data_IF_140788929533
#
_entry.id   IF_140788929533
#
_cell.length_a   1.000
_cell.length_b   1.000
_cell.length_c   1.000
_cell.angle_alpha   90.00
_cell.angle_beta   90.00
_cell.angle_gamma   90.00
#
_symmetry.space_group_name_H-M   'P 1'
#
loop_
_entity.id
_entity.type
_entity.pdbx_description
1 polymer ?
#
# COMPACT_ATOMS: atom_id res chain seq x y z
N UNK A 1 -33.86 23.34 21.07
CA UNK A 1 -33.88 23.58 20.04
C UNK A 1 -33.08 22.69 19.65
N UNK A 2 -32.93 22.07 18.24
CA UNK A 2 -31.90 21.78 17.67
C UNK A 2 -31.27 22.15 16.30
N UNK A 3 -29.70 22.40 16.27
CA UNK A 3 -29.37 23.31 15.32
C UNK A 3 -29.11 22.49 13.92
N UNK A 4 -29.13 22.31 12.75
CA UNK A 4 -28.52 21.50 11.82
C UNK A 4 -27.36 22.27 11.01
N UNK A 5 -26.16 21.35 10.72
CA UNK A 5 -25.13 21.85 9.85
C UNK A 5 -25.10 21.06 8.97
N UNK A 6 -25.13 21.31 7.82
CA UNK A 6 -24.58 20.75 6.59
C UNK A 6 -23.65 20.90 6.12
N UNK A 7 -22.58 19.92 5.68
CA UNK A 7 -21.38 20.17 5.34
C UNK A 7 -21.50 19.41 3.91
N UNK A 8 -21.21 20.15 2.56
CA UNK A 8 -20.78 19.62 1.41
C UNK A 8 -19.91 20.00 0.79
N UNK A 9 -19.08 19.29 0.47
CA UNK A 9 -17.78 19.63 -0.55
C UNK A 9 -18.44 19.32 -2.11
N UNK A 10 -17.38 20.32 -2.90
CA UNK A 10 -17.46 20.34 -4.08
C UNK A 10 -17.09 19.37 -4.56
N UNK A 11 -17.25 18.11 -5.92
CA UNK A 11 -16.81 17.40 -6.54
C UNK A 11 -15.98 17.74 -7.53
N UNK A 12 -15.00 17.07 -7.63
CA UNK A 12 -14.44 17.57 -9.05
C UNK A 12 -14.60 17.64 -10.26
N UNK A 13 -14.44 19.16 -11.15
CA UNK A 13 -14.45 18.97 -12.28
C UNK A 13 -13.91 18.61 -13.34
N UNK A 14 -12.78 18.14 -13.20
CA UNK A 14 -11.65 17.48 -14.33
C UNK A 14 -11.62 15.83 -14.23
N UNK A 15 -11.56 14.74 -15.08
CA UNK A 15 -11.53 13.81 -15.16
C UNK A 15 -10.72 12.96 -13.70
N UNK A 16 -9.29 13.30 -13.95
CA UNK A 16 -8.31 12.63 -13.26
C UNK A 16 -9.10 12.81 -11.83
N UNK A 17 -9.17 14.02 -11.45
CA UNK A 17 -9.61 13.80 -9.69
C UNK A 17 -10.95 13.13 -9.26
N UNK A 18 -11.66 13.38 -10.40
CA UNK A 18 -12.91 12.19 -10.58
C UNK A 18 -12.82 11.12 -10.36
N UNK A 19 -12.14 10.33 -11.30
CA UNK A 19 -11.29 9.17 -11.04
C UNK A 19 -11.05 8.75 -9.73
N UNK A 20 -9.44 9.80 -8.94
CA UNK A 20 -9.51 9.90 -8.11
C UNK A 20 -10.02 9.66 -6.59
N UNK A 21 -10.66 10.38 -6.70
CA UNK A 21 -12.32 10.29 -6.14
C UNK A 21 -13.09 8.71 -5.66
N UNK A 22 -13.88 8.65 -7.24
CA UNK A 22 -14.64 7.64 -7.50
C UNK A 22 -13.48 6.04 -6.86
N UNK A 23 -11.77 6.42 -7.04
CA UNK A 23 -11.28 4.55 -7.06
C UNK A 23 -11.02 4.78 -5.31
N UNK A 24 -11.34 5.89 -4.54
CA UNK A 24 -10.94 5.97 -3.04
C UNK A 24 -12.62 5.44 -2.73
N UNK A 25 -13.40 5.61 -3.10
CA UNK A 25 -14.99 5.09 -2.68
C UNK A 25 -15.18 3.88 -2.97
N UNK A 26 -14.39 3.01 -4.43
CA UNK A 26 -14.68 1.42 -4.74
C UNK A 26 -13.96 1.14 -4.14
N UNK A 27 -12.77 1.56 -3.52
CA UNK A 27 -11.62 0.05 -3.33
C UNK A 27 -11.57 -0.68 -1.75
N UNK A 28 -13.27 -1.02 -1.65
CA UNK A 28 -12.84 -1.77 -0.43
C UNK A 28 -14.92 -2.07 -0.70
N UNK A 29 -15.11 -3.34 -0.35
CA UNK A 29 -16.56 -3.91 -0.50
C UNK A 29 -17.54 -3.36 0.43
N UNK A 30 -16.81 -2.85 1.87
CA UNK A 30 -17.95 -2.26 2.88
C UNK A 30 -18.09 -0.35 2.63
N UNK A 31 -17.07 -0.15 2.04
CA UNK A 31 -17.37 0.87 1.07
C UNK A 31 -18.33 1.18 0.13
N UNK A 32 -18.17 0.31 -0.42
CA UNK A 32 -19.40 -0.53 -1.46
C UNK A 32 -20.66 -0.16 -0.98
N UNK A 33 -20.87 -1.33 -0.16
CA UNK A 33 -22.15 -1.45 0.54
C UNK A 33 -22.26 -0.33 1.81
N UNK A 34 -21.70 0.44 2.20
CA UNK A 34 -21.95 1.93 2.93
C UNK A 34 -22.69 2.61 1.65
N UNK A 35 -22.17 2.89 0.55
CA UNK A 35 -22.19 4.25 -0.32
C UNK A 35 -23.64 4.04 -0.65
N UNK A 36 -24.50 2.18 -1.35
CA UNK A 36 -25.31 1.53 -1.61
C UNK A 36 -26.32 1.95 -0.50
N UNK A 37 -26.17 1.95 0.41
CA UNK A 37 -27.05 1.72 1.93
C UNK A 37 -27.30 3.23 2.47
N UNK A 38 -27.02 4.45 1.42
CA UNK A 38 -27.44 5.41 1.65
C UNK A 38 -28.48 6.34 1.11
N UNK A 39 -29.24 7.17 1.36
CA UNK A 39 -30.10 8.10 0.16
C UNK A 39 -30.13 9.37 0.60
N UNK A 40 -30.95 10.34 0.49
CA UNK A 40 -31.08 11.69 0.12
C UNK A 40 -31.23 11.88 2.20
N UNK A 41 -31.63 11.40 3.12
CA UNK A 41 -31.93 11.58 4.46
C UNK A 41 -31.41 11.11 4.60
N UNK A 42 -30.53 12.27 5.88
CA UNK A 42 -29.27 11.76 6.68
C UNK A 42 -28.89 10.57 7.19
N UNK A 43 -28.35 9.78 7.53
CA UNK A 43 -27.96 8.75 8.58
C UNK A 43 -26.91 8.53 9.27
N UNK A 44 -27.54 7.88 10.98
CA UNK A 44 -26.40 7.77 11.23
C UNK A 44 -25.37 6.35 10.82
N UNK A 45 -23.82 6.47 11.55
CA UNK A 45 -23.36 4.79 11.51
C UNK A 45 -23.92 3.98 11.31
N UNK A 46 -24.81 3.59 12.84
CA UNK A 46 -25.43 3.03 13.38
C UNK A 46 -26.46 2.03 12.03
N UNK A 47 -27.71 3.34 11.99
CA UNK A 47 -28.57 3.32 10.98
C UNK A 47 -28.09 2.64 9.64
N UNK A 48 -27.04 2.98 9.02
CA UNK A 48 -26.22 2.50 8.01
C UNK A 48 -26.12 0.96 7.87
N UNK A 49 -25.54 0.51 9.39
CA UNK A 49 -24.90 -0.94 9.44
C UNK A 49 -26.22 -1.59 9.92
N UNK A 50 -27.14 -1.11 10.17
CA UNK A 50 -28.74 -2.01 10.16
C UNK A 50 -28.85 -2.24 9.07
N UNK A 51 -28.90 -1.19 8.36
CA UNK A 51 -29.52 -1.62 6.69
C UNK A 51 -28.47 -2.79 5.87
N UNK A 52 -27.55 -2.17 6.01
CA UNK A 52 -26.53 -3.43 5.58
C UNK A 52 -26.85 -4.66 5.91
N UNK A 53 -26.96 -4.46 7.60
CA UNK A 53 -27.30 -6.21 8.38
C UNK A 53 -28.42 -6.16 7.63
N UNK A 54 -29.55 -6.11 7.55
CA UNK A 54 -31.09 -5.96 6.86
C UNK A 54 -30.65 -6.76 5.82
N UNK A 55 -29.75 -6.47 4.81
CA UNK A 55 -29.76 -6.97 3.18
C UNK A 55 -28.63 -7.96 3.44
N UNK A 56 -27.59 -8.45 4.18
CA UNK A 56 -26.78 -9.11 4.26
C UNK A 56 -27.16 -10.45 5.28
N UNK A 57 -28.35 -10.64 5.96
CA UNK A 57 -28.69 -11.12 6.85
C UNK A 57 -27.82 -11.83 7.79
N UNK A 58 -27.30 -12.30 8.08
CA UNK A 58 -25.78 -13.30 8.77
C UNK A 58 -24.70 -13.16 7.80
N UNK A 59 -23.36 -13.16 8.74
CA UNK A 59 -22.33 -12.49 7.84
C UNK A 59 -21.35 -11.58 8.69
N UNK A 60 -20.61 -11.44 8.21
CA UNK A 60 -19.29 -10.65 8.97
C UNK A 60 -19.83 -9.08 9.08
N UNK A 61 -19.58 -8.33 9.80
CA UNK A 61 -19.96 -6.66 9.83
C UNK A 61 -19.01 -6.07 10.74
N UNK A 62 -18.13 -4.56 10.46
CA UNK A 62 -17.27 -4.55 11.26
C UNK A 62 -17.56 -3.78 12.43
N UNK A 63 -16.99 -2.99 13.58
CA UNK A 63 -18.03 -2.06 14.44
C UNK A 63 -17.95 -0.80 13.55
N UNK A 64 -19.52 -0.26 14.31
CA UNK A 64 -19.88 1.24 13.96
C UNK A 64 -19.02 2.08 13.71
N UNK A 65 -17.94 2.06 14.17
CA UNK A 65 -17.24 3.34 14.08
C UNK A 65 -16.47 2.75 12.65
N UNK A 66 -16.06 1.98 12.04
CA UNK A 66 -16.09 2.01 10.95
C UNK A 66 -16.75 2.57 9.77
N UNK A 67 -18.33 1.97 9.67
CA UNK A 67 -19.31 3.09 9.25
C UNK A 67 -18.97 4.10 9.28
N UNK A 68 -18.87 4.81 10.47
CA UNK A 68 -18.64 6.20 10.48
C UNK A 68 -17.26 6.84 9.57
N UNK A 69 -15.74 5.78 10.09
CA UNK A 69 -14.57 6.19 8.97
C UNK A 69 -15.37 6.17 7.57
N UNK A 70 -16.11 5.02 6.94
CA UNK A 70 -16.47 5.22 5.95
C UNK A 70 -17.34 6.48 5.37
N UNK A 71 -18.36 6.82 6.26
CA UNK A 71 -19.15 7.78 5.90
C UNK A 71 -17.98 9.84 5.91
N UNK A 72 -17.26 9.68 6.87
CA UNK A 72 -16.18 10.37 6.50
C UNK A 72 -15.30 10.36 5.38
N UNK A 73 -14.56 9.39 4.95
CA UNK A 73 -13.68 8.95 3.43
C UNK A 73 -14.40 9.21 2.51
N UNK A 74 -15.60 8.95 2.07
CA UNK A 74 -16.67 9.43 1.19
C UNK A 74 -17.23 10.80 1.49
N UNK A 75 -17.65 11.66 2.28
CA UNK A 75 -17.73 12.89 2.52
C UNK A 75 -16.35 13.95 1.73
N UNK A 76 -14.96 13.21 2.44
CA UNK A 76 -13.97 14.07 1.90
C UNK A 76 -13.67 13.94 0.19
N UNK A 77 -14.00 13.36 -0.06
CA UNK A 77 -14.25 12.68 -1.95
C UNK A 77 -15.80 13.21 -2.11
N UNK A 78 -16.29 14.21 -1.46
CA UNK A 78 -17.82 14.68 -1.99
C UNK A 78 -19.34 14.10 -2.68
N UNK A 79 -18.86 12.68 -2.66
CA UNK A 79 -19.94 11.72 -2.94
C UNK A 79 -21.05 11.83 -1.53
N UNK A 80 -20.93 11.98 -0.34
CA UNK A 80 -21.54 11.75 0.89
C UNK A 80 -21.64 13.42 1.72
N UNK A 81 -22.75 14.06 2.05
CA UNK A 81 -22.76 15.17 2.20
C UNK A 81 -22.47 14.90 4.47
N UNK A 82 -22.65 15.87 4.95
CA UNK A 82 -22.30 15.39 6.18
C UNK A 82 -23.55 16.22 6.81
N UNK A 83 -24.40 15.58 7.65
CA UNK A 83 -25.69 16.57 8.20
C UNK A 83 -24.75 16.20 10.23
N UNK A 84 -24.48 17.59 10.72
CA UNK A 84 -24.07 17.48 11.95
C UNK A 84 -25.44 18.40 12.92
N UNK A 85 -25.91 17.60 13.65
CA UNK A 85 -26.86 17.91 14.50
C UNK A 85 -26.68 18.00 16.31
N UNK A 86 -26.50 19.65 16.57
CA UNK A 86 -26.37 19.87 17.59
C UNK A 86 -27.18 20.73 18.38
N UNK A 87 -27.41 20.21 20.01
CA UNK A 87 -28.33 20.56 20.76
C UNK A 87 -27.94 22.00 20.94
N UNK A 88 -28.66 22.66 21.98
CA UNK A 88 -28.60 24.15 22.34
C UNK A 88 -27.36 23.91 23.76
N UNK A 89 -26.80 23.02 24.44
CA UNK A 89 -25.94 23.07 24.81
C UNK A 89 -24.43 22.55 24.27
N UNK A 90 -24.63 23.21 23.13
CA UNK A 90 -23.26 23.35 21.90
C UNK A 90 -22.69 21.64 22.06
N UNK A 91 -23.62 20.55 22.75
CA UNK A 91 -23.08 19.77 22.17
C UNK A 91 -23.57 18.56 21.43
N UNK A 92 -22.40 18.02 20.27
CA UNK A 92 -23.31 17.07 19.16
C UNK A 92 -24.16 16.02 19.72
N UNK A 93 -25.33 16.04 19.22
CA UNK A 93 -26.25 15.31 19.02
C UNK A 93 -26.35 14.04 18.18
N UNK A 94 -25.86 14.14 17.06
CA UNK A 94 -25.64 13.08 16.14
C UNK A 94 -24.81 13.96 14.84
N UNK A 95 -23.80 12.62 14.15
CA UNK A 95 -23.67 13.07 12.80
C UNK A 95 -24.38 12.50 12.03
N UNK A 96 -24.96 12.83 10.92
CA UNK A 96 -26.16 12.07 9.93
C UNK A 96 -24.82 11.98 8.47
N UNK A 97 -25.10 10.70 7.76
CA UNK A 97 -24.30 11.25 6.53
C UNK A 97 -25.97 10.98 5.16
N UNK A 98 -26.02 11.49 4.16
CA UNK A 98 -26.57 11.45 2.81
C UNK A 98 -25.73 11.46 1.60
N UNK A 99 -26.15 10.96 0.19
CA UNK A 99 -25.87 11.37 -0.67
C UNK A 99 -25.90 12.41 -1.41
N UNK A 100 -24.76 12.57 -2.31
CA UNK A 100 -24.98 14.07 -2.93
C UNK A 100 -24.96 13.55 -4.27
N UNK A 101 -25.37 15.03 -4.75
CA UNK A 101 -25.91 14.76 -6.56
C UNK A 101 -24.35 14.02 -6.77
N UNK A 102 -23.30 14.33 -6.96
CA UNK A 102 -22.61 13.09 -7.18
C UNK A 102 -21.93 12.50 -6.61
N UNK A 103 -22.85 11.84 -5.55
CA UNK A 103 -22.81 10.22 -5.09
C UNK A 103 -24.22 9.63 -5.75
N UNK A 104 -24.87 10.44 -6.39
CA UNK A 104 -25.80 9.84 -6.87
C UNK A 104 -25.74 9.40 -8.38
N UNK A 105 -25.21 10.36 -8.75
CA UNK A 105 -24.60 10.41 -10.42
C UNK A 105 -23.40 9.70 -11.05
N UNK A 106 -22.60 9.77 -9.94
CA UNK A 106 -21.27 8.93 -10.50
C UNK A 106 -20.30 7.41 -9.25
N UNK A 107 -20.97 8.29 -8.18
CA UNK A 107 -20.59 6.88 -7.11
C UNK A 107 -21.30 6.10 -6.82
N UNK A 108 -22.82 6.13 -7.00
CA UNK A 108 -23.71 4.52 -7.05
C UNK A 108 -23.42 3.66 -8.27
N UNK A 109 -23.19 4.17 -9.55
CA UNK A 109 -23.18 3.59 -10.49
C UNK A 109 -21.58 2.95 -10.62
N UNK A 110 -20.66 3.61 -10.12
CA UNK A 110 -19.32 2.89 -9.81
C UNK A 110 -19.13 1.68 -8.95
N UNK A 111 -19.80 2.40 -8.23
CA UNK A 111 -20.45 1.33 -6.92
C UNK A 111 -20.95 -0.65 -7.26
N UNK A 112 -21.51 -0.05 -8.14
CA UNK A 112 -22.16 -1.24 -8.49
C UNK A 112 -21.78 -1.95 -9.44
N UNK A 113 -20.82 -1.55 -10.43
CA UNK A 113 -20.40 -2.12 -11.90
C UNK A 113 -18.61 -2.69 -10.98
N UNK A 114 -18.52 -2.06 -9.64
CA UNK A 114 -17.09 -2.43 -8.78
C UNK A 114 -17.36 -3.57 -8.12
N UNK A 115 -18.43 -4.02 -7.45
CA UNK A 115 -19.49 -4.80 -7.00
C UNK A 115 -19.28 -6.10 -7.66
N UNK A 116 -20.16 -5.82 -8.69
CA UNK A 116 -20.43 -6.89 -9.72
C UNK A 116 -18.99 -7.48 -10.13
N UNK A 117 -17.87 -6.89 -10.65
CA UNK A 117 -16.67 -6.92 -10.92
C UNK A 117 -16.45 -8.05 -9.91
N UNK A 118 -16.47 -7.79 -8.77
CA UNK A 118 -15.56 -8.12 -7.72
C UNK A 118 -15.93 -9.80 -7.56
N UNK A 119 -17.51 -9.35 -7.85
CA UNK A 119 -18.04 -10.79 -7.06
C UNK A 119 -18.02 -12.03 -8.50
N UNK A 120 -18.25 -11.63 -9.35
CA UNK A 120 -17.91 -11.82 -10.89
C UNK A 120 -16.69 -12.68 -11.34
N UNK A 121 -15.69 -11.85 -10.97
CA UNK A 121 -14.36 -12.23 -10.72
C UNK A 121 -13.66 -13.14 -9.83
N UNK A 122 -14.17 -13.35 -8.45
CA UNK A 122 -14.05 -13.73 -7.27
C UNK A 122 -12.64 -13.05 -6.78
N UNK A 123 -12.85 -11.61 -7.19
CA UNK A 123 -11.51 -10.92 -6.10
C UNK A 123 -11.87 -9.67 -6.09
N UNK A 124 -11.38 -9.35 -4.26
CA UNK A 124 -11.41 -7.85 -4.00
C UNK A 124 -10.79 -6.50 -4.61
N UNK A 125 -11.79 -5.51 -4.94
CA UNK A 125 -11.48 -4.66 -5.11
C UNK A 125 -10.52 -3.93 -4.08
N UNK A 126 -9.90 -4.55 -3.25
CA UNK A 126 -8.88 -4.21 -2.33
C UNK A 126 -7.73 -5.08 -3.07
N UNK A 127 -7.64 -5.92 -3.30
CA UNK A 127 -6.93 -5.93 -3.71
C UNK A 127 -5.90 -5.93 -5.01
N UNK A 128 -7.38 -5.19 -5.64
CA UNK A 128 -6.93 -4.61 -7.13
C UNK A 128 -6.37 -3.17 -6.84
N UNK A 129 -6.91 -2.56 -6.25
CA UNK A 129 -6.78 -1.25 -6.08
C UNK A 129 -6.43 -0.54 -4.35
N UNK A 130 -6.22 -1.68 -3.61
CA UNK A 130 -5.06 -1.48 -2.31
C UNK A 130 -6.20 -0.78 -1.44
N UNK A 131 -4.93 -0.03 -0.59
CA UNK A 131 -5.56 0.74 0.86
C UNK A 131 -5.31 2.53 0.51
N UNK A 132 -6.04 3.26 1.31
CA UNK A 132 -6.10 4.35 1.00
C UNK A 132 -5.19 5.00 2.77
N UNK A 133 -4.74 4.24 3.15
CA UNK A 133 -3.63 4.64 4.36
C UNK A 133 -2.05 5.69 4.45
N UNK A 134 -1.90 5.47 2.94
CA UNK A 134 -0.64 6.65 2.46
C UNK A 134 -1.48 7.75 2.34
N UNK A 135 -1.45 9.24 2.45
CA UNK A 135 -1.54 10.43 1.55
C UNK A 135 -1.53 10.91 0.66
N UNK A 136 -2.10 11.96 0.09
CA UNK A 136 -1.71 12.42 -0.64
C UNK A 136 -1.29 11.63 -2.45
N UNK A 137 -0.97 11.97 -3.42
CA UNK A 137 -0.46 11.18 -4.65
C UNK A 137 0.14 9.82 -4.74
N UNK A 138 0.68 9.60 -3.43
CA UNK A 138 1.21 8.38 -3.31
C UNK A 138 -0.35 7.32 -2.84
N UNK A 139 -1.43 7.64 -2.74
CA UNK A 139 -2.48 6.89 -2.71
C UNK A 139 -2.66 5.36 -3.61
N UNK A 140 -2.90 3.90 -3.11
CA UNK A 140 -3.02 2.84 -4.22
C UNK A 140 -3.85 2.92 -4.99
N UNK A 141 -4.84 3.13 -4.75
CA UNK A 141 -6.04 2.62 -5.63
C UNK A 141 -6.05 4.04 -7.10
N UNK A 142 -5.78 5.01 -6.78
CA UNK A 142 -5.95 5.97 -8.32
C UNK A 142 -4.66 5.21 -8.89
N UNK A 143 -3.22 5.21 -8.16
CA UNK A 143 -1.61 4.92 -9.08
C UNK A 143 -2.00 3.65 -9.49
N UNK A 144 -2.95 2.49 -8.97
CA UNK A 144 -3.05 1.00 -9.40
C UNK A 144 -3.95 1.08 -11.15
N UNK A 145 -4.56 1.78 -11.03
CA UNK A 145 -5.54 2.51 -11.71
C UNK A 145 -4.71 2.70 -12.73
N UNK A 146 -4.20 4.05 -13.08
CA UNK A 146 -3.31 4.09 -13.58
C UNK A 146 -2.03 3.61 -14.06
N UNK A 147 -1.33 2.82 -13.18
CA UNK A 147 -0.63 1.80 -13.78
C UNK A 147 -1.20 0.70 -14.86
N UNK A 148 -2.48 0.32 -14.24
CA UNK A 148 -2.95 -0.71 -15.44
C UNK A 148 -3.60 0.30 -17.01
N UNK A 149 -3.91 1.07 -16.63
CA UNK A 149 -4.54 1.85 -17.85
C UNK A 149 -2.94 1.67 -18.89
N UNK A 150 -1.94 2.70 -18.43
CA UNK A 150 -0.59 2.82 -18.97
C UNK A 150 -0.03 1.05 -19.98
N UNK A 151 -0.62 0.48 -18.70
CA UNK A 151 0.67 -0.86 -19.60
C UNK A 151 -1.12 -1.59 -20.71
N UNK A 152 -1.91 -1.06 -20.32
CA UNK A 152 -3.12 -1.53 -21.45
C UNK A 152 -2.54 -0.96 -22.87
N UNK A 153 -2.80 0.21 -22.43
CA UNK A 153 -2.29 1.16 -24.02
C UNK A 153 -0.71 1.17 -24.36
N UNK A 154 0.28 0.20 -23.81
CA UNK A 154 1.57 0.58 -24.25
C UNK A 154 1.69 -1.30 -24.40
N UNK A 155 0.88 -2.03 -23.78
CA UNK A 155 1.25 -3.37 -23.65
C UNK A 155 2.53 -3.83 -22.69
N UNK A 156 3.50 -3.43 -22.68
CA UNK A 156 4.98 -3.58 -22.07
C UNK A 156 5.38 -2.13 -21.57
N UNK A 157 5.94 -1.88 -20.44
CA UNK A 157 6.80 -0.75 -19.70
C UNK A 157 7.51 -0.83 -18.85
N UNK A 158 8.69 -0.01 -18.85
CA UNK A 158 10.11 -0.58 -18.14
C UNK A 158 9.33 0.24 -16.82
N UNK A 159 10.25 -0.17 -15.50
CA UNK A 159 9.48 0.41 -14.02
C UNK A 159 9.58 2.16 -14.03
N UNK A 160 11.15 2.29 -14.86
CA UNK A 160 11.01 4.08 -14.99
C UNK A 160 10.64 4.49 -15.83
N UNK A 161 9.99 3.69 -16.76
CA UNK A 161 9.14 4.91 -17.77
C UNK A 161 7.56 5.09 -16.64
N UNK A 162 6.76 4.05 -15.78
CA UNK A 162 6.14 4.15 -15.32
C UNK A 162 6.50 5.62 -14.09
N UNK A 163 7.62 5.26 -13.61
CA UNK A 163 7.53 6.03 -12.54
C UNK A 163 7.43 7.92 -12.94
N UNK A 164 7.93 7.63 -14.19
CA UNK A 164 8.18 9.04 -14.90
C UNK A 164 6.86 9.73 -15.55
N UNK A 165 6.03 8.51 -16.28
CA UNK A 165 4.43 9.00 -16.92
C UNK A 165 3.47 9.08 -15.34
N UNK A 166 3.51 8.16 -14.34
CA UNK A 166 2.70 8.72 -12.84
C UNK A 166 3.29 9.43 -12.57
N UNK A 167 4.66 9.65 -11.68
CA UNK A 167 5.01 11.10 -11.51
C UNK A 167 5.03 10.55 -9.61
N UNK A 168 5.31 9.13 -9.49
CA UNK A 168 5.95 8.38 -8.45
C UNK A 168 6.87 8.30 -8.01
N UNK A 169 7.13 7.53 -6.94
CA UNK A 169 8.39 7.35 -6.71
C UNK A 169 8.67 5.73 -6.61
N UNK A 170 10.01 5.49 -7.08
CA UNK A 170 10.08 4.16 -7.87
C UNK A 170 9.74 3.19 -6.71
N UNK A 171 9.97 3.31 -4.95
CA UNK A 171 9.52 2.08 -4.15
C UNK A 171 8.14 1.96 -4.19
N UNK A 172 7.12 2.85 -4.40
CA UNK A 172 5.76 2.88 -4.57
C UNK A 172 5.35 2.16 -5.66
N UNK A 173 5.90 2.60 -7.07
CA UNK A 173 5.79 1.91 -8.55
C UNK A 173 5.79 0.54 -8.00
N UNK A 174 7.47 0.05 -7.76
CA UNK A 174 7.43 -1.10 -7.22
C UNK A 174 6.84 -2.06 -6.59
N UNK A 175 6.24 -1.19 -5.27
CA UNK A 175 5.17 -2.51 -4.46
C UNK A 175 3.52 -2.08 -5.34
N UNK A 176 3.50 -1.72 -5.61
CA UNK A 176 1.89 -1.31 -6.92
C UNK A 176 2.30 -2.50 -7.33
N UNK A 177 3.22 -2.76 -8.60
CA UNK A 177 3.51 -3.54 -9.40
C UNK A 177 3.32 -5.16 -8.45
N UNK A 178 4.28 -4.91 -7.49
CA UNK A 178 4.35 -6.78 -7.08
C UNK A 178 2.61 -7.16 -6.77
N UNK A 179 1.77 -5.88 -5.66
CA UNK A 179 0.93 -6.16 -5.37
C UNK A 179 -0.24 -6.91 -6.91
N UNK A 180 0.05 -6.14 -7.83
CA UNK A 180 -0.68 -6.40 -8.92
C UNK A 180 -0.30 -7.55 -9.89
N UNK A 181 0.77 -8.17 -9.51
CA UNK A 181 1.79 -9.07 -10.10
C UNK A 181 0.78 -10.59 -9.27
N UNK A 182 1.03 -10.70 -7.64
CA UNK A 182 0.52 -11.43 -7.26
C UNK A 182 -1.00 -11.73 -7.41
N UNK A 183 -1.91 -10.77 -7.85
CA UNK A 183 -3.13 -11.10 -7.89
C UNK A 183 -3.37 -11.52 -9.84
N UNK A 184 -2.55 -11.65 -10.28
CA UNK A 184 -1.82 -11.94 -12.10
C UNK A 184 -2.65 -10.98 -13.05
N UNK A 185 -2.46 -9.77 -12.65
CA UNK A 185 -3.05 -8.59 -13.37
C UNK A 185 -1.40 -8.12 -14.35
N UNK A 186 -0.41 -8.70 -13.61
CA UNK A 186 0.89 -7.87 -14.54
C UNK A 186 1.75 -8.91 -14.14
N UNK A 187 2.69 -8.91 -15.58
CA UNK A 187 4.15 -9.63 -14.86
C UNK A 187 5.17 -8.63 -14.55
N UNK A 188 6.00 -9.28 -13.36
CA UNK A 188 6.55 -7.81 -13.22
C UNK A 188 8.17 -8.23 -12.86
N UNK A 189 9.18 -8.58 -13.90
CA UNK A 189 10.58 -9.05 -13.75
C UNK A 189 11.51 -8.36 -12.97
N UNK A 190 11.03 -8.25 -11.88
CA UNK A 190 12.00 -7.06 -10.78
C UNK A 190 13.39 -7.53 -10.56
N UNK A 191 14.39 -6.71 -11.33
CA UNK A 191 15.92 -7.14 -11.31
C UNK A 191 16.09 -6.68 -10.01
N UNK A 192 16.36 -7.59 -8.77
CA UNK A 192 16.93 -7.36 -8.01
C UNK A 192 18.40 -7.14 -8.13
N UNK A 193 18.69 -6.50 -7.15
CA UNK A 193 20.35 -6.30 -6.48
C UNK A 193 21.15 -6.67 -6.38
N UNK A 194 21.16 -8.23 -6.63
CA UNK A 194 21.92 -9.24 -7.02
C UNK A 194 22.04 -9.18 -8.84
N UNK A 195 21.04 -8.73 -9.42
CA UNK A 195 21.18 -9.11 -10.84
C UNK A 195 21.46 -8.27 -11.46
N UNK A 196 21.62 -6.77 -11.08
CA UNK A 196 21.23 -5.55 -11.24
C UNK A 196 22.85 -5.20 -11.49
N UNK A 197 23.64 -6.11 -11.82
CA UNK A 197 25.06 -6.50 -11.85
C UNK A 197 26.31 -5.61 -10.70
N UNK A 198 26.89 -6.12 -10.65
CA UNK A 198 27.85 -5.86 -9.72
C UNK A 198 28.77 -4.54 -9.44
N UNK A 199 28.75 -3.46 -9.87
CA UNK A 199 29.55 -2.46 -10.18
C UNK A 199 30.76 -2.92 -9.58
N UNK A 200 31.97 -2.76 -10.31
CA UNK A 200 33.35 -2.48 -10.03
C UNK A 200 34.01 -1.62 -10.38
N UNK A 201 34.69 -1.24 -8.96
CA UNK A 201 35.71 0.21 -9.15
C UNK A 201 36.70 0.20 -9.24
N UNK A 202 38.03 0.96 -9.65
CA UNK A 202 39.01 1.07 -10.31
C UNK A 202 39.60 2.55 -9.94
N UNK A 203 40.59 2.63 -9.31
CA UNK A 203 41.36 3.96 -8.79
C UNK A 203 42.00 4.55 -10.65
N UNK A 204 41.49 5.72 -10.63
CA UNK A 204 42.40 6.36 -11.92
C UNK A 204 43.22 6.93 -11.83
N UNK A 205 43.98 5.76 -13.06
CA UNK A 205 45.64 6.60 -12.78
C UNK A 205 46.00 7.72 -12.85
N UNK A 206 47.04 8.21 -12.12
CA UNK A 206 47.59 9.83 -11.91
C UNK A 206 46.64 10.60 -11.07
N UNK A 207 46.20 10.20 -10.63
CA UNK A 207 45.29 10.43 -9.38
C UNK A 207 45.40 10.58 -7.89
N UNK A 208 45.71 11.31 -7.24
CA UNK A 208 46.20 10.97 -5.62
C UNK A 208 45.58 11.14 -5.00
N UNK A 209 45.89 9.90 -3.96
CA UNK A 209 44.80 9.43 -3.01
C UNK A 209 44.54 10.48 -2.18
N UNK A 210 45.77 11.40 -1.51
CA UNK A 210 45.34 12.37 -0.55
C UNK A 210 44.80 13.54 -1.17
N UNK A 211 44.39 13.87 -2.03
CA UNK A 211 43.22 14.84 -2.53
C UNK A 211 42.31 14.45 -2.52
N UNK A 212 41.59 13.73 -2.07
CA UNK A 212 40.46 12.85 -1.76
C UNK A 212 39.66 13.61 -0.60
N UNK A 213 38.41 14.24 -1.28
CA UNK A 213 37.78 15.24 -0.35
C UNK A 213 36.84 13.86 0.34
N UNK A 214 36.44 14.36 2.09
CA UNK A 214 35.63 13.20 2.68
C UNK A 214 34.44 13.17 2.08
N UNK A 215 33.84 11.94 2.16
CA UNK A 215 32.69 11.75 1.59
C UNK A 215 31.68 11.10 2.90
N UNK A 216 30.93 12.61 3.04
CA UNK A 216 29.74 12.43 4.29
C UNK A 216 31.00 12.43 6.06
N UNK A 217 30.08 11.85 6.86
CA UNK A 217 31.05 12.11 7.87
C UNK A 217 32.01 11.05 8.55
N UNK A 218 32.80 10.38 6.97
CA UNK A 218 33.25 9.14 7.63
C UNK A 218 34.84 9.12 6.68
N UNK A 219 35.46 10.23 7.58
CA UNK A 219 36.87 10.60 7.51
C UNK A 219 37.97 9.63 7.39
N UNK A 220 38.19 8.49 7.94
CA UNK A 220 39.30 7.25 8.09
C UNK A 220 38.59 6.61 7.13
N UNK A 221 37.42 6.19 7.35
CA UNK A 221 36.89 4.95 6.07
C UNK A 221 36.84 5.57 4.62
N UNK A 222 36.85 7.12 4.37
CA UNK A 222 36.95 7.57 3.01
C UNK A 222 38.80 7.53 2.42
N UNK A 223 39.00 7.97 3.37
CA UNK A 223 40.39 7.55 3.36
C UNK A 223 41.15 5.78 2.97
N UNK A 224 40.80 4.75 3.97
CA UNK A 224 40.90 3.76 3.73
C UNK A 224 40.36 3.03 2.44
N UNK A 225 39.51 4.00 1.86
CA UNK A 225 38.85 3.02 0.37
C UNK A 225 39.55 3.54 -0.66
N UNK A 226 40.04 4.86 -0.77
CA UNK A 226 40.82 5.70 -1.61
C UNK A 226 42.28 4.99 -1.90
N UNK A 227 42.78 4.98 -0.20
CA UNK A 227 44.43 4.29 -0.44
C UNK A 227 44.28 2.65 -0.88
N UNK A 228 43.23 1.70 -0.29
CA UNK A 228 43.16 0.65 -0.88
C UNK A 228 43.37 0.46 -2.20
N UNK A 229 42.35 1.23 -3.09
CA UNK A 229 41.69 1.12 -4.51
C UNK A 229 43.37 2.05 -5.55
N UNK A 230 44.27 3.21 -4.46
CA UNK A 230 44.95 3.44 -5.14
C UNK A 230 46.21 2.35 -5.33
N UNK A 231 46.63 1.59 -4.44
CA UNK A 231 47.83 0.76 -3.74
C UNK A 231 47.71 -0.47 -5.13
N UNK A 232 46.19 -1.00 -5.12
CA UNK A 232 46.17 -2.29 -5.66
C UNK A 232 45.62 -2.44 -7.06
N UNK A 233 45.33 -1.00 -7.69
CA UNK A 233 44.77 -0.63 -9.04
C UNK A 233 44.21 -2.01 -10.02
N UNK A 234 43.41 -3.00 -9.24
CA UNK A 234 42.62 -3.73 -9.72
C UNK A 234 40.68 -3.14 -9.66
N UNK A 235 40.20 -3.63 -10.36
CA UNK A 235 39.20 -3.80 -10.32
C UNK A 235 38.29 -4.46 -9.02
N UNK A 236 37.41 -3.88 -8.31
CA UNK A 236 36.88 -4.59 -6.84
C UNK A 236 35.40 -3.81 -6.92
N UNK A 237 34.57 -5.00 -6.17
CA UNK A 237 33.14 -5.09 -5.77
C UNK A 237 33.26 -4.57 -4.46
N UNK A 238 32.28 -3.60 -4.28
CA UNK A 238 31.99 -2.99 -3.09
C UNK A 238 32.04 -4.25 -1.69
N UNK A 239 31.18 -5.18 -1.87
CA UNK A 239 31.43 -6.57 -0.98
C UNK A 239 32.28 -6.86 -0.99
N UNK A 240 33.02 -7.09 -1.74
CA UNK A 240 34.68 -7.52 -1.99
C UNK A 240 35.12 -6.81 -1.21
N UNK A 241 35.31 -5.40 -1.68
CA UNK A 241 35.85 -4.68 -0.61
C UNK A 241 35.83 -4.38 0.80
N UNK A 242 34.45 -4.37 1.25
CA UNK A 242 33.66 -4.03 2.70
C UNK A 242 34.83 -5.65 3.09
N UNK A 243 34.80 -6.50 2.66
CA UNK A 243 35.18 -7.87 3.42
C UNK A 243 37.01 -7.60 3.49
N UNK A 244 37.85 -7.04 2.34
CA UNK A 244 38.99 -6.71 2.62
C UNK A 244 39.52 -5.36 3.93
N UNK A 245 38.30 -4.63 3.61
CA UNK A 245 38.84 -3.43 4.88
C UNK A 245 38.53 -3.97 5.90
N UNK A 246 37.82 -5.11 6.11
CA UNK A 246 37.03 -5.48 7.37
C UNK A 246 35.90 -4.86 8.05
N UNK A 247 35.58 -4.23 7.26
CA UNK A 247 34.24 -3.75 7.63
C UNK A 247 32.74 -3.82 7.55
N UNK A 248 31.95 -3.64 8.59
CA UNK A 248 31.00 -4.64 8.90
C UNK A 248 29.88 -4.10 8.04
N UNK A 249 29.70 -2.61 7.20
CA UNK A 249 28.69 -1.53 6.76
C UNK A 249 29.09 -1.82 5.08
N UNK A 250 28.81 -2.57 4.14
CA UNK A 250 28.90 -1.77 2.91
C UNK A 250 28.15 -1.22 2.50
N UNK A 251 27.34 -0.68 2.66
CA UNK A 251 26.29 0.28 2.35
C UNK A 251 27.00 1.76 2.36
N UNK A 252 28.12 2.07 3.55
CA UNK A 252 28.79 3.27 3.79
C UNK A 252 29.85 3.01 2.98
N UNK A 253 30.42 1.94 2.19
CA UNK A 253 31.75 1.90 1.16
C UNK A 253 31.07 2.49 -0.19
N UNK A 254 29.76 1.83 -0.24
CA UNK A 254 28.83 1.82 -1.53
C UNK A 254 28.82 3.60 -1.33
N UNK A 255 28.32 3.84 -0.49
CA UNK A 255 28.60 5.55 -0.70
C UNK A 255 29.72 6.29 -0.78
N UNK A 256 30.99 6.13 -0.47
CA UNK A 256 32.35 6.29 -0.51
C UNK A 256 32.17 6.46 -1.66
N UNK A 257 32.59 5.00 -2.15
CA UNK A 257 32.42 4.72 -3.72
C UNK A 257 31.88 6.03 -4.74
N UNK A 258 31.29 6.10 -4.67
CA UNK A 258 29.84 6.76 -5.50
C UNK A 258 30.01 8.46 -5.40
N UNK A 259 30.82 8.77 -4.51
CA UNK A 259 31.60 9.92 -3.68
C UNK A 259 32.85 10.40 -4.69
N UNK A 260 33.83 9.56 -4.49
CA UNK A 260 34.62 9.44 -5.24
C UNK A 260 34.67 8.82 -6.72
N UNK A 261 33.48 8.32 -7.33
CA UNK A 261 33.27 8.61 -8.72
C UNK A 261 33.20 9.82 -9.38
N UNK A 262 32.07 10.42 -8.33
CA UNK A 262 31.62 11.85 -8.18
C UNK A 262 32.98 12.90 -8.13
N UNK A 263 34.07 13.07 -7.47
CA UNK A 263 35.20 13.46 -7.94
C UNK A 263 36.46 13.27 -8.83
N UNK A 264 36.11 12.04 -10.20
CA UNK A 264 37.05 11.80 -10.73
C UNK A 264 37.78 11.01 -10.72
N UNK A 265 38.20 10.60 -8.97
CA UNK A 265 38.94 9.62 -8.60
C UNK A 265 39.22 8.21 -8.77
N UNK A 266 37.86 7.73 -9.18
CA UNK A 266 37.04 6.08 -9.19
C UNK A 266 36.48 6.27 -10.59
N UNK A 267 37.56 4.93 -11.08
CA UNK A 267 36.48 4.28 -12.64
C UNK A 267 35.46 3.78 -11.58
N UNK A 268 34.37 3.42 -12.89
CA UNK A 268 33.06 2.24 -12.36
C UNK A 268 33.17 1.54 -13.94
N UNK A 269 33.46 0.48 -14.04
CA UNK A 269 33.37 -0.65 -15.27
C UNK A 269 31.74 0.05 -15.92
N UNK A 270 32.04 -0.68 -16.86
CA UNK A 270 30.60 -0.23 -17.54
C UNK A 270 29.68 -1.68 -18.50
N UNK A 271 30.56 -2.97 -17.41
CA UNK A 271 29.70 -4.09 -17.58
C UNK A 271 28.26 -3.90 -17.04
N UNK A 272 28.02 -2.90 -16.37
CA UNK A 272 26.85 -2.32 -16.21
C UNK A 272 26.32 -1.53 -17.74
N UNK A 273 25.49 -2.25 -18.19
CA UNK A 273 24.34 -1.29 -19.39
C UNK A 273 23.58 -0.92 -18.55
N UNK A 274 23.92 0.38 -18.13
CA UNK A 274 23.06 1.64 -17.71
C UNK A 274 22.07 1.51 -18.57
N UNK A 275 20.74 1.10 -18.11
CA UNK A 275 19.34 1.36 -18.89
C UNK A 275 19.18 -0.12 -20.30
N UNK A 276 20.22 -1.10 -20.22
CA UNK A 276 19.20 -1.93 -20.98
C UNK A 276 18.89 -3.25 -20.81
N UNK A 277 18.80 -3.47 -19.36
CA UNK A 277 17.99 -4.46 -18.33
C UNK A 277 17.39 -3.57 -17.14
N UNK A 278 16.05 -3.29 -17.27
CA UNK A 278 15.70 -2.58 -16.68
C UNK A 278 14.14 -3.37 -16.12
N UNK A 279 13.56 -3.75 -14.76
CA UNK A 279 12.35 -4.24 -14.28
C UNK A 279 11.34 -3.68 -15.25
N UNK A 280 10.40 -5.07 -15.76
CA UNK A 280 9.62 -4.66 -16.77
C UNK A 280 8.29 -4.78 -16.45
N UNK A 281 7.04 -4.36 -16.32
CA UNK A 281 6.09 -4.57 -16.63
C UNK A 281 4.78 -5.22 -17.38
N UNK A 282 4.14 -6.00 -17.62
CA UNK A 282 3.41 -6.22 -18.76
C UNK A 282 2.05 -6.59 -18.35
N UNK A 283 0.95 -6.15 -19.12
CA UNK A 283 -0.46 -6.06 -18.66
C UNK A 283 -0.44 -7.56 -19.09
N UNK A 284 -1.22 -8.73 -17.91
CA UNK A 284 -1.68 -10.00 -18.42
C UNK A 284 -3.61 -9.78 -18.84
N UNK A 285 -3.83 -11.01 -19.23
CA UNK A 285 -5.43 -10.89 -19.60
C UNK A 285 -6.28 -10.71 -18.81
N UNK A 286 -5.82 -11.22 -17.36
CA UNK A 286 -7.01 -10.76 -15.96
C UNK A 286 -7.00 -9.13 -15.94
N UNK A 287 -5.80 -8.16 -15.89
CA UNK A 287 -5.47 -7.16 -16.08
C UNK A 287 -6.42 -6.34 -16.69
N UNK A 288 -6.49 -6.83 -18.32
CA UNK A 288 -6.62 -6.05 -19.50
C UNK A 288 -8.48 -6.21 -19.59
N UNK A 289 -8.83 -8.02 -18.48
CA UNK A 289 -10.27 -7.61 -18.90
C UNK A 289 -10.79 -6.92 -17.46
N UNK A 290 -9.85 -6.31 -16.33
CA UNK A 290 -9.95 -5.70 -15.37
C UNK A 290 -10.41 -3.95 -15.74
N UNK A 291 -9.34 -3.48 -16.59
CA UNK A 291 -9.59 -2.38 -17.42
C UNK A 291 -10.71 -2.31 -18.72
N UNK A 292 -11.41 -2.95 -19.15
CA UNK A 292 -12.44 -2.86 -19.93
C UNK A 292 -13.61 -3.03 -19.30
N UNK A 293 -14.03 -4.15 -18.42
CA UNK A 293 -15.24 -4.40 -17.61
C UNK A 293 -15.49 -3.45 -16.60
N UNK A 294 -14.17 -2.79 -15.71
CA UNK A 294 -14.48 -1.78 -15.00
C UNK A 294 -13.86 -0.47 -14.65
N UNK A 295 -12.95 -0.87 -15.48
CA UNK A 295 -11.74 0.66 -15.57
C UNK A 295 -12.98 1.68 -17.04
N UNK A 296 -12.93 1.17 -17.85
CA UNK A 296 -13.39 1.90 -19.40
C UNK A 296 -15.28 2.49 -18.21
N UNK A 297 -15.81 1.49 -18.56
CA UNK A 297 -16.93 2.04 -17.79
C UNK A 297 -16.78 3.05 -16.57
N UNK A 298 -15.98 2.82 -15.85
CA UNK A 298 -16.10 4.15 -14.41
C UNK A 298 -15.56 5.63 -15.60
N UNK A 299 -14.54 5.31 -16.59
CA UNK A 299 -14.66 6.60 -17.09
C UNK A 299 -15.60 7.38 -17.78
N UNK A 300 -16.52 6.55 -18.94
CA UNK A 300 -17.89 6.54 -19.87
C UNK A 300 -18.49 7.62 -18.63
N UNK A 301 -18.70 7.22 -17.27
CA UNK A 301 -19.14 7.36 -15.74
C UNK A 301 -19.38 8.86 -15.61
N UNK A 302 -18.04 8.99 -15.33
CA UNK A 302 -17.08 9.91 -14.59
C UNK A 302 -17.35 11.18 -16.03
N UNK A 303 -17.33 10.70 -17.31
CA UNK A 303 -17.15 12.12 -18.45
C UNK A 303 -18.61 12.20 -18.95
N UNK A 304 -19.61 11.52 -18.16
CA UNK A 304 -21.04 12.01 -18.44
C UNK A 304 -21.39 11.30 -19.51
N UNK A 305 -20.71 10.28 -20.36
CA UNK A 305 -21.26 9.48 -21.53
C UNK A 305 -21.77 8.27 -20.93
N UNK A 306 -23.19 8.13 -21.55
CA UNK A 306 -23.64 6.35 -21.14
C UNK A 306 -24.40 6.83 -19.80
N UNK A 307 -24.50 8.02 -19.14
CA UNK A 307 -24.70 8.03 -17.89
C UNK A 307 -26.16 7.22 -17.61
N UNK A 308 -26.55 7.49 -18.52
CA UNK A 308 -28.55 7.41 -18.34
C UNK A 308 -28.25 5.70 -18.03
N UNK A 309 -27.79 5.21 -18.74
CA UNK A 309 -27.75 3.54 -19.39
C UNK A 309 -26.92 3.16 -18.20
N UNK A 310 -25.92 3.32 -17.35
CA UNK A 310 -25.53 3.26 -16.07
C UNK A 310 -26.67 3.36 -14.93
N UNK A 311 -27.05 4.37 -14.97
CA UNK A 311 -28.27 4.60 -14.00
C UNK A 311 -29.66 3.89 -13.59
N UNK A 312 -29.83 3.72 -15.08
CA UNK A 312 -30.83 1.98 -15.22
C UNK A 312 -30.32 0.89 -14.24
N UNK A 313 -29.08 0.63 -15.16
CA UNK A 313 -28.38 -0.36 -14.69
C UNK A 313 -28.26 -0.85 -13.33
N UNK A 314 -28.24 0.34 -12.75
CA UNK A 314 -28.03 0.51 -10.75
C UNK A 314 -29.36 0.01 -10.33
N UNK A 315 -30.56 0.72 -10.51
CA UNK A 315 -31.41 0.74 -10.15
C UNK A 315 -32.27 -1.24 -10.45
N UNK A 316 -32.01 -1.40 -11.81
CA UNK A 316 -32.16 -2.94 -12.13
C UNK A 316 -31.73 -4.11 -11.18
N UNK A 317 -30.02 -3.46 -10.73
CA UNK A 317 -29.59 -4.01 -9.88
C UNK A 317 -30.07 -4.11 -8.21
N UNK A 318 -29.98 -2.72 -8.24
CA UNK A 318 -30.76 -2.97 -6.57
C UNK A 318 -31.99 -3.63 -6.71
N UNK A 319 -32.76 -3.62 -7.36
CA UNK A 319 -34.48 -3.98 -7.36
C UNK A 319 -34.37 -5.42 -8.15
N UNK A 320 -33.20 -6.05 -7.96
CA UNK A 320 -32.75 -7.47 -8.39
C UNK A 320 -32.65 -8.82 -6.82
N UNK A 321 -33.40 -9.45 -7.04
CA UNK A 321 -33.51 -10.61 -5.83
C UNK A 321 -31.78 -11.34 -5.57
N UNK A 322 -30.53 -10.79 -6.79
CA UNK A 322 -29.41 -10.66 -6.63
C UNK A 322 -28.46 -10.06 -5.44
N UNK A 323 -29.47 -8.72 -5.48
CA UNK A 323 -28.59 -7.51 -5.11
C UNK A 323 -27.91 -7.93 -3.21
N UNK A 324 -28.64 -8.60 -2.74
CA UNK A 324 -28.45 -9.09 -0.96
C UNK A 324 -27.48 -9.97 -1.08
N UNK A 325 -27.13 -10.81 -2.09
CA UNK A 325 -26.13 -12.05 -2.51
C UNK A 325 -24.61 -11.44 -2.89
N UNK A 326 -24.59 -10.41 -3.52
CA UNK A 326 -23.65 -9.50 -4.03
C UNK A 326 -22.96 -8.88 -3.06
N UNK A 327 -23.56 -8.19 -2.17
CA UNK A 327 -23.54 -7.09 -0.99
C UNK A 327 -22.55 -8.56 -0.23
N UNK A 328 -23.45 -9.39 0.30
CA UNK A 328 -22.82 -10.68 1.51
C UNK A 328 -21.26 -10.94 0.66
N UNK A 329 -21.17 -11.44 -1.05
CA UNK A 329 -20.34 -12.12 -1.22
C UNK A 329 -19.32 -11.36 -1.53
N UNK A 330 -19.34 -9.43 -1.54
CA UNK A 330 -18.07 -8.85 -1.58
C UNK A 330 -17.58 -8.55 -0.46
N UNK A 331 -18.84 -8.35 0.72
CA UNK A 331 -17.90 -8.52 2.40
C UNK A 331 -16.91 -9.58 2.76
N UNK A 332 -17.20 -10.60 2.04
CA UNK A 332 -16.55 -12.00 2.62
C UNK A 332 -15.75 -11.76 1.63
N UNK A 333 -15.50 -11.35 0.44
CA UNK A 333 -14.04 -11.26 -0.36
C UNK A 333 -13.55 -10.25 0.61
N UNK A 334 -13.57 -8.90 0.42
CA UNK A 334 -12.82 -7.96 1.65
C UNK A 334 -12.40 -8.66 2.90
N UNK A 335 -13.14 -8.83 2.93
CA UNK A 335 -13.21 -9.90 4.85
C UNK A 335 -11.99 -10.54 4.62
N UNK A 336 -11.95 -11.87 3.60
CA UNK A 336 -10.45 -12.89 3.56
C UNK A 336 -9.74 -12.38 3.25
N UNK A 337 -9.20 -11.15 2.61
CA UNK A 337 -7.71 -10.53 2.31
C UNK A 337 -7.26 -9.23 3.04
N UNK A 338 -8.49 -8.94 3.90
CA UNK A 338 -8.18 -7.42 4.82
C UNK A 338 -7.01 -7.97 5.55
N UNK A 339 -6.07 -7.01 5.39
CA UNK A 339 -5.24 -7.51 7.03
C UNK A 339 -5.54 -7.02 8.12
N UNK A 340 -6.17 -5.71 8.25
CA UNK A 340 -6.61 -5.06 9.29
C UNK A 340 -7.78 -6.09 10.10
N UNK A 341 -8.65 -6.59 9.16
CA UNK A 341 -9.45 -7.73 9.59
C UNK A 341 -8.96 -9.03 10.43
N UNK A 342 -7.90 -9.30 9.64
CA UNK A 342 -7.47 -10.54 9.66
C UNK A 342 -6.20 -10.26 10.62
N UNK A 343 -5.93 -9.21 11.29
CA UNK A 343 -4.96 -8.98 12.08
C UNK A 343 -5.03 -9.59 13.12
N UNK A 344 -3.87 -10.60 13.34
CA UNK A 344 -4.14 -11.10 14.91
C UNK A 344 -4.20 -9.74 16.23
N UNK A 345 -5.06 -9.66 17.03
CA UNK A 345 -4.77 -9.06 18.32
C UNK A 345 -3.82 -9.06 19.10
N UNK A 346 -3.66 -7.67 20.11
CA UNK A 346 -2.33 -7.87 20.71
C UNK A 346 -2.34 -8.83 21.52
N UNK A 347 -3.49 -9.27 22.19
CA UNK A 347 -3.33 -10.88 22.97
C UNK A 347 -2.73 -12.11 22.36
N UNK A 348 -3.42 -12.48 20.80
CA UNK A 348 -3.01 -13.71 20.46
C UNK A 348 -1.78 -13.38 19.51
N UNK A 349 -1.52 -12.29 19.74
CA UNK A 349 0.27 -12.23 19.22
C UNK A 349 0.76 -12.51 20.22
N UNK A 350 1.00 -11.94 21.54
CA UNK A 350 1.45 -12.11 22.82
C UNK A 350 1.72 -13.49 23.63
N UNK A 351 0.10 -14.00 23.20
CA UNK A 351 0.45 -15.68 23.80
C UNK A 351 1.30 -16.32 22.80
N UNK A 352 0.94 -15.94 21.22
CA UNK A 352 2.27 -16.58 19.79
C UNK A 352 3.59 -16.56 20.40
N UNK A 353 4.10 -14.80 20.87
CA UNK A 353 5.21 -14.99 21.32
C UNK A 353 5.85 -15.97 22.48
N UNK A 354 5.28 -15.90 23.52
CA UNK A 354 5.20 -16.46 24.91
C UNK A 354 5.15 -18.11 24.12
N UNK A 355 4.63 -18.65 23.54
CA UNK A 355 4.70 -19.97 23.29
C UNK A 355 5.69 -20.59 22.10
N UNK A 356 6.16 -19.29 21.44
CA UNK A 356 7.25 -19.79 20.48
C UNK A 356 8.91 -19.61 21.19
N UNK A 357 8.97 -18.67 22.70
CA UNK A 357 10.00 -18.36 23.69
C UNK A 357 10.12 -19.76 24.24
N UNK A 358 8.56 -19.94 25.21
CA UNK A 358 8.35 -21.71 25.79
C UNK A 358 9.40 -22.34 24.91
N UNK A 359 8.47 -23.15 23.97
CA UNK A 359 9.12 -24.02 23.30
C UNK A 359 10.82 -23.37 22.10
N UNK A 360 11.23 -22.78 22.62
CA UNK A 360 12.42 -22.10 22.15
C UNK A 360 12.80 -21.61 22.69
N UNK A 361 13.55 -21.35 24.43
CA UNK A 361 14.32 -21.02 25.21
C UNK A 361 15.82 -20.20 24.31
N UNK A 362 15.84 -18.95 24.60
CA UNK A 362 17.30 -18.28 24.14
C UNK A 362 17.06 -18.00 22.77
N UNK A 363 15.35 -17.35 22.52
CA UNK A 363 15.87 -16.88 20.76
C UNK A 363 16.13 -15.39 20.68
N UNK A 364 16.52 -14.90 19.96
CA UNK A 364 16.55 -14.03 19.84
C UNK A 364 15.86 -12.55 19.04
N UNK A 365 15.35 -11.51 18.92
CA UNK A 365 14.04 -10.17 18.33
C UNK A 365 14.56 -10.59 17.07
N UNK A 366 15.52 -10.85 16.23
CA UNK A 366 15.58 -11.26 14.81
C UNK A 366 14.79 -12.86 14.57
N UNK A 367 15.69 -13.69 15.33
CA UNK A 367 14.65 -15.15 14.92
C UNK A 367 13.30 -15.02 15.47
N UNK A 368 12.91 -14.50 16.62
CA UNK A 368 11.21 -14.30 16.73
C UNK A 368 10.78 -13.93 15.76
N UNK A 369 11.24 -12.49 15.27
CA UNK A 369 10.49 -11.80 14.29
C UNK A 369 10.86 -12.43 13.10
N UNK A 370 11.77 -14.06 12.41
CA UNK A 370 11.84 -14.45 11.33
C UNK A 370 10.39 -15.74 11.23
N UNK A 371 10.47 -16.45 12.49
CA UNK A 371 9.47 -16.98 12.95
C UNK A 371 7.94 -17.02 12.87
N UNK A 372 7.91 -15.84 12.87
CA UNK A 372 6.36 -15.42 13.51
C UNK A 372 6.15 -14.36 12.20
N UNK A 373 7.52 -13.80 11.20
CA UNK A 373 6.74 -13.34 10.11
C UNK A 373 6.54 -12.24 10.31
N UNK A 374 7.19 -11.45 11.35
CA UNK A 374 6.84 -9.93 12.13
C UNK A 374 8.06 -8.77 11.81
N UNK A 375 7.71 -7.74 12.42
CA UNK A 375 8.61 -6.83 12.31
C UNK A 375 9.61 -6.86 13.65
N UNK A 376 11.09 -6.62 13.89
CA UNK A 376 11.60 -6.70 15.21
C UNK A 376 11.13 -5.57 15.99
N UNK A 377 10.49 -4.63 15.45
CA UNK A 377 10.06 -3.54 16.48
C UNK A 377 8.83 -3.83 17.43
N UNK A 378 7.95 -4.76 16.79
CA UNK A 378 6.87 -5.60 17.06
C UNK A 378 7.08 -6.30 18.06
N UNK A 379 8.09 -7.22 17.65
CA UNK A 379 8.67 -7.94 18.64
C UNK A 379 9.25 -7.97 20.00
N UNK A 380 9.89 -6.86 20.25
CA UNK A 380 10.59 -6.09 20.91
C UNK A 380 9.72 -4.94 22.28
N UNK A 381 8.28 -5.20 21.61
CA UNK A 381 7.40 -3.99 22.13
C UNK A 381 6.69 -4.99 22.95
N UNK A 382 6.23 -6.33 22.28
CA UNK A 382 5.53 -7.16 22.78
C UNK A 382 6.25 -7.95 23.95
N UNK A 383 7.29 -8.10 23.76
CA UNK A 383 8.08 -8.56 24.77
C UNK A 383 8.35 -8.35 25.77
N UNK A 384 8.52 -7.21 25.62
CA UNK A 384 8.64 -5.91 26.99
C UNK A 384 7.23 -5.39 27.84
N UNK A 385 5.89 -6.23 27.24
CA UNK A 385 4.81 -6.32 27.71
C UNK A 385 4.40 -7.54 28.64
N UNK A 386 5.34 -8.73 28.53
CA UNK A 386 5.40 -10.16 28.93
C UNK A 386 6.03 -10.17 29.98
N UNK A 387 5.67 -10.18 31.37
CA UNK A 387 6.73 -10.12 32.72
C UNK A 387 7.27 -11.21 32.92
N UNK A 388 6.71 -12.51 32.48
CA UNK A 388 7.18 -13.67 32.51
C UNK A 388 8.37 -14.09 31.39
N UNK A 389 8.50 -13.39 30.76
CA UNK A 389 9.87 -12.96 29.35
C UNK A 389 11.02 -12.74 30.18
N UNK A 390 12.13 -13.52 30.42
CA UNK A 390 13.05 -12.96 30.79
C UNK A 390 14.35 -12.13 29.37
N UNK A 391 14.78 -11.51 29.74
CA UNK A 391 16.09 -10.84 28.76
C UNK A 391 17.49 -11.34 29.08
N UNK A 392 18.26 -12.40 28.11
CA UNK A 392 19.48 -12.39 28.90
C UNK A 392 20.19 -11.91 27.71
N UNK A 393 21.72 -11.64 28.37
CA UNK A 393 22.70 -10.93 27.63
C UNK A 393 23.82 -12.20 27.23
N UNK A 394 23.74 -12.37 25.37
CA UNK A 394 25.14 -13.49 25.23
C UNK A 394 25.70 -12.66 24.80
N UNK A 395 27.21 -11.54 24.79
CA UNK A 395 27.63 -10.97 23.79
C UNK A 395 27.23 -9.62 23.92
N UNK A 396 26.53 -9.48 22.78
CA UNK A 396 25.78 -8.12 21.87
C UNK A 396 24.45 -7.86 21.80
N UNK A 397 24.11 -9.80 22.25
CA UNK A 397 22.91 -10.17 21.40
C UNK A 397 21.76 -10.07 22.50
N UNK A 398 20.36 -9.84 22.60
CA UNK A 398 19.85 -9.99 23.62
C UNK A 398 18.67 -11.25 22.77
N UNK A 399 18.54 -12.26 24.09
CA UNK A 399 17.89 -13.64 24.13
C UNK A 399 17.03 -13.39 25.07
N UNK A 400 15.61 -14.52 24.82
CA UNK A 400 14.67 -14.36 25.36
C UNK A 400 14.11 -15.51 26.17
N UNK A 401 13.61 -15.68 27.09
CA UNK A 401 13.63 -16.82 28.30
C UNK A 401 12.32 -17.06 28.48
N UNK A 402 11.50 -17.62 28.88
CA UNK A 402 10.41 -17.91 29.93
C UNK A 402 10.73 -18.98 31.14
N UNK A 403 10.49 -18.01 32.78
CA UNK A 403 10.42 -18.82 33.63
C UNK A 403 9.03 -19.92 33.93
N UNK A 404 9.70 -21.35 33.67
CA UNK A 404 8.62 -22.41 33.66
C UNK A 404 8.17 -22.46 35.52
N UNK A 405 8.47 -21.27 36.01
CA UNK A 405 7.99 -21.31 37.50
C UNK A 405 7.14 -20.02 38.10
N UNK A 406 5.81 -20.14 37.60
CA UNK A 406 4.74 -19.47 38.21
C UNK A 406 3.62 -20.41 38.02
#
# INVERSE_FOLDING_TARGET
>A
MERRIIDEKSFPSNLEDRLASISNAINTELKIATLLHLDDSPREAREIKARVRETIGRGYLPKTETFMAYGNTLHDIALVAKETVVRDTGKIAYIGYSLTEAGKRYGRPATVLSLQYSVDNNISMFQILGSILTGGDSRSPYNRMRILRELKERGQLREVDLVEIIGSNNSIIQKHLIALAKIGFVTFDSIGAKQKGKFTYQWIPGKSPDNVETIGRQVTLTKRVADYLAQHNKEIECHTLSKVLEYKYPEHISKILSGLVKQGCVGRTSSWKAGEIKSIAKILDKGRKWHDESYLPSVEILSDHSLDKYQEKVQTFEESEQFSGYIGRGIELYRSVSPNINSKSSQERKEEIKLLISNNHGLTTREIAERLRVSRPLVTYYTSQLPEIRQGKEGSEVRYFIDDNI
#
